data_IF_251453761129
#
_entry.id   IF_251453761129
#
_cell.length_a   1.000
_cell.length_b   1.000
_cell.length_c   1.000
_cell.angle_alpha   90.00
_cell.angle_beta   90.00
_cell.angle_gamma   90.00
#
_symmetry.space_group_name_H-M   'P 1'
#
loop_
_entity.id
_entity.type
_entity.pdbx_description
1 polymer ?
#
# COMPACT_ATOMS: atom_id res chain seq x y z
N UNK A 1 -6.43 -23.44 -54.27
CA UNK A 1 -6.42 -22.47 -53.28
C UNK A 1 -6.65 -22.68 -51.49
N UNK A 2 -5.00 -22.64 -50.77
CA UNK A 2 -5.65 -23.06 -49.45
C UNK A 2 -5.94 -21.97 -48.96
N UNK A 3 -7.18 -21.67 -48.32
CA UNK A 3 -7.28 -19.97 -47.45
C UNK A 3 -6.54 -20.49 -45.82
N UNK A 4 -5.59 -19.73 -45.54
CA UNK A 4 -4.77 -19.57 -44.52
C UNK A 4 -5.56 -18.88 -43.31
N UNK A 5 -6.55 -19.55 -42.64
CA UNK A 5 -7.19 -19.06 -42.06
C UNK A 5 -6.34 -19.23 -41.01
N UNK A 6 -5.35 -17.70 -40.36
CA UNK A 6 -4.95 -17.76 -38.84
C UNK A 6 -5.59 -17.04 -38.23
N UNK A 7 -6.27 -18.10 -37.23
CA UNK A 7 -6.84 -18.16 -36.25
C UNK A 7 -6.28 -17.29 -35.44
N UNK A 8 -6.61 -15.71 -35.43
CA UNK A 8 -5.81 -14.38 -34.28
C UNK A 8 -6.15 -15.36 -32.81
N UNK A 9 -5.24 -15.44 -32.52
CA UNK A 9 -4.78 -16.26 -31.14
C UNK A 9 -5.97 -14.66 -30.17
N UNK A 10 -6.95 -15.16 -29.53
CA UNK A 10 -7.44 -14.25 -28.40
C UNK A 10 -6.90 -13.31 -27.38
N UNK A 11 -7.00 -12.46 -27.72
CA UNK A 11 -6.19 -11.28 -26.48
C UNK A 11 -7.32 -11.26 -25.54
N UNK A 12 -6.90 -11.54 -24.00
CA UNK A 12 -7.78 -11.25 -23.06
C UNK A 12 -6.84 -10.44 -21.92
N UNK A 13 -7.84 -10.01 -20.67
CA UNK A 13 -7.44 -8.80 -19.80
C UNK A 13 -7.39 -9.36 -18.64
N UNK A 14 -5.99 -9.40 -18.33
CA UNK A 14 -5.79 -10.51 -16.79
C UNK A 14 -5.41 -9.20 -15.51
N UNK A 15 -6.24 -9.31 -14.58
CA UNK A 15 -6.25 -8.93 -13.23
C UNK A 15 -5.27 -9.79 -12.57
N UNK A 16 -4.31 -8.96 -11.84
CA UNK A 16 -3.65 -10.06 -10.75
C UNK A 16 -3.63 -8.73 -9.36
N UNK A 17 -3.50 -10.18 -8.12
CA UNK A 17 -3.92 -9.00 -6.50
C UNK A 17 -2.28 -9.29 -6.01
N UNK A 18 -1.51 -9.02 -6.21
CA UNK A 18 -0.11 -9.18 -5.75
C UNK A 18 0.74 -8.18 -4.49
N UNK A 19 1.12 -9.25 -3.91
CA UNK A 19 2.02 -9.21 -2.29
C UNK A 19 3.41 -8.78 -2.73
N UNK A 20 4.09 -7.70 -2.50
CA UNK A 20 5.68 -7.69 -2.23
C UNK A 20 5.89 -7.38 -0.85
N UNK A 21 7.45 -7.70 -0.44
CA UNK A 21 8.53 -6.88 0.07
C UNK A 21 8.77 -5.72 -0.17
N UNK A 22 8.56 -4.94 0.05
CA UNK A 22 9.07 -3.50 -0.79
C UNK A 22 10.79 -2.94 -0.51
N UNK A 23 11.24 -3.67 0.66
CA UNK A 23 12.62 -3.52 0.88
C UNK A 23 14.02 -3.32 0.00
N UNK A 24 13.91 -4.27 -1.01
CA UNK A 24 14.94 -4.74 -1.68
C UNK A 24 14.64 -4.00 -3.19
N UNK A 25 13.48 -2.99 -3.60
CA UNK A 25 12.86 -2.65 -4.59
C UNK A 25 12.71 -0.98 -4.88
N UNK A 26 13.25 -0.16 -5.49
CA UNK A 26 13.26 0.65 -5.65
C UNK A 26 11.71 1.35 -5.89
N UNK A 27 11.12 1.02 -5.59
CA UNK A 27 9.34 1.36 -5.70
C UNK A 27 8.79 0.56 -6.37
N UNK A 28 7.43 0.59 -6.72
CA UNK A 28 6.71 0.21 -8.24
C UNK A 28 7.21 0.50 -9.41
N UNK A 29 7.29 1.49 -9.68
CA UNK A 29 7.29 1.84 -11.00
C UNK A 29 8.64 1.68 -11.47
N UNK A 30 8.93 1.23 -13.22
CA UNK A 30 9.93 0.11 -13.62
C UNK A 30 11.06 1.88 -14.11
N UNK A 31 12.28 1.66 -13.36
CA UNK A 31 13.26 2.95 -13.76
C UNK A 31 14.16 2.43 -14.65
N UNK A 32 15.16 2.70 -15.09
CA UNK A 32 16.28 2.82 -15.66
C UNK A 32 17.35 1.87 -14.52
N UNK A 33 17.65 1.08 -14.92
CA UNK A 33 19.21 0.78 -13.99
C UNK A 33 18.55 0.18 -12.18
N UNK A 34 17.42 0.24 -12.08
CA UNK A 34 17.30 -0.21 -10.50
C UNK A 34 16.03 -0.97 -10.84
N UNK A 35 16.00 -2.12 -9.84
CA UNK A 35 15.54 -2.90 -9.27
C UNK A 35 13.68 -2.72 -9.07
N UNK A 36 13.08 -2.90 -9.39
CA UNK A 36 11.51 -2.42 -9.61
C UNK A 36 10.25 -3.62 -9.46
N UNK A 37 9.27 -3.70 -8.30
CA UNK A 37 8.26 -4.86 -8.43
C UNK A 37 7.44 -4.70 -10.23
N UNK A 38 6.92 -4.03 -10.83
CA UNK A 38 6.45 -3.70 -11.91
C UNK A 38 7.90 -4.58 -13.33
N UNK A 39 9.18 -4.21 -12.94
CA UNK A 39 9.55 -4.88 -14.15
C UNK A 39 10.54 -6.06 -14.05
N UNK A 40 10.34 -7.13 -12.81
CA UNK A 40 10.24 -7.87 -12.22
C UNK A 40 9.21 -8.96 -12.52
N UNK A 41 8.25 -8.47 -12.16
CA UNK A 41 6.45 -8.38 -12.73
C UNK A 41 6.17 -8.98 -14.42
N UNK A 42 6.58 -8.17 -15.22
CA UNK A 42 6.64 -7.57 -16.81
C UNK A 42 7.75 -8.84 -17.33
N UNK A 43 9.08 -9.28 -16.74
CA UNK A 43 9.72 -9.91 -16.87
C UNK A 43 9.46 -11.59 -17.13
N UNK A 44 8.72 -11.64 -15.41
CA UNK A 44 8.00 -13.03 -15.81
C UNK A 44 6.84 -13.06 -16.56
N UNK A 45 6.21 -12.54 -16.82
CA UNK A 45 4.82 -12.34 -18.02
C UNK A 45 5.65 -12.74 -19.04
N UNK A 46 7.06 -12.25 -19.97
CA UNK A 46 7.49 -11.77 -20.63
C UNK A 46 8.37 -13.36 -20.80
N UNK A 47 9.08 -13.57 -19.88
CA UNK A 47 9.37 -15.26 -20.31
C UNK A 47 8.21 -16.49 -20.43
N UNK A 48 6.88 -16.23 -20.05
CA UNK A 48 6.04 -17.15 -20.31
C UNK A 48 5.50 -16.98 -21.85
N UNK A 49 5.08 -15.71 -22.18
CA UNK A 49 4.78 -15.49 -23.31
C UNK A 49 5.98 -15.46 -25.08
N UNK A 50 7.07 -15.20 -24.18
CA UNK A 50 7.78 -14.94 -25.39
C UNK A 50 8.24 -13.49 -25.99
N UNK A 51 6.94 -12.63 -25.54
CA UNK A 51 7.12 -10.98 -25.52
C UNK A 51 6.83 -9.84 -24.28
N UNK A 52 7.29 -8.61 -24.80
CA UNK A 52 6.61 -7.77 -23.67
C UNK A 52 5.71 -7.54 -23.62
N UNK A 53 4.76 -7.26 -22.33
CA UNK A 53 3.66 -6.52 -21.83
C UNK A 53 4.11 -5.63 -21.06
N UNK A 54 3.10 -4.25 -21.16
CA UNK A 54 3.17 -3.39 -19.85
C UNK A 54 1.95 -4.02 -18.49
N UNK A 55 2.45 -3.94 -17.85
CA UNK A 55 1.75 -3.96 -16.61
C UNK A 55 1.03 -2.66 -15.68
N UNK A 56 0.10 -2.64 -15.89
CA UNK A 56 -0.86 -1.23 -14.96
C UNK A 56 -1.09 -1.47 -13.79
N UNK A 57 -0.18 -0.70 -12.81
CA UNK A 57 -0.90 -1.22 -11.31
C UNK A 57 -1.63 0.17 -11.15
N UNK A 58 -2.50 -0.05 -10.24
CA UNK A 58 -3.70 0.36 -9.27
C UNK A 58 -3.06 1.89 -8.87
N UNK A 59 -1.93 1.73 -8.73
CA UNK A 59 -1.33 3.24 -7.79
C UNK A 59 0.43 2.57 -7.42
N UNK A 60 1.26 3.60 -7.65
CA UNK A 60 2.86 3.90 -7.10
C UNK A 60 2.63 3.42 -5.64
N UNK A 61 4.03 3.18 -5.53
CA UNK A 61 4.57 2.50 -4.07
C UNK A 61 5.99 3.13 -4.25
N UNK A 62 6.30 4.31 -3.01
CA UNK A 62 7.91 4.42 -3.03
C UNK A 62 9.16 3.27 -2.80
N UNK A 63 10.24 3.83 -3.30
CA UNK A 63 11.52 2.57 -2.53
C UNK A 63 11.31 2.36 -1.28
N UNK A 64 11.07 1.06 -1.01
CA UNK A 64 11.30 0.53 0.44
C UNK A 64 10.00 0.15 1.14
N UNK A 65 8.80 0.73 0.02
CA UNK A 65 7.06 0.49 0.64
C UNK A 65 6.49 -0.79 0.24
N UNK A 66 6.00 -1.34 1.02
CA UNK A 66 5.39 -3.10 0.99
C UNK A 66 4.29 -2.62 0.60
N UNK A 67 3.80 -3.95 -0.29
CA UNK A 67 1.98 -4.32 -0.57
C UNK A 67 1.43 -5.43 0.07
N UNK A 68 0.50 -5.65 1.11
CA UNK A 68 -0.16 -6.98 1.50
C UNK A 68 -1.59 -7.27 -0.03
N UNK A 69 -1.95 -6.41 -0.84
CA UNK A 69 -2.74 -6.50 -1.64
C UNK A 69 -2.77 -5.52 -3.12
N UNK A 70 -1.78 -5.12 -3.67
CA UNK A 70 -1.59 -4.70 -4.93
C UNK A 70 -2.23 -4.91 -5.84
N UNK A 71 -2.85 -3.75 -6.59
CA UNK A 71 -3.81 -4.44 -7.93
C UNK A 71 -3.10 -4.50 -9.31
N UNK A 72 -3.01 -5.19 -10.00
CA UNK A 72 -2.57 -4.81 -11.46
C UNK A 72 -3.36 -5.48 -12.31
N UNK A 73 -3.30 -5.03 -13.78
CA UNK A 73 -3.99 -5.72 -14.99
C UNK A 73 -2.47 -5.48 -16.15
N UNK A 74 -2.43 -6.74 -17.12
CA UNK A 74 -2.05 -6.85 -18.62
C UNK A 74 -3.11 -7.53 -19.52
N UNK A 75 -2.46 -7.22 -20.94
CA UNK A 75 -3.21 -7.99 -21.53
C UNK A 75 -2.77 -9.25 -22.32
N UNK A 76 -3.00 -10.20 -22.34
CA UNK A 76 -2.11 -11.65 -22.75
C UNK A 76 -2.74 -11.72 -24.09
N UNK A 77 -1.58 -12.42 -25.14
CA UNK A 77 -2.70 -12.91 -25.84
C UNK A 77 -1.94 -15.08 -25.51
N UNK A 78 -3.11 -15.80 -26.41
CA UNK A 78 -3.01 -17.49 -25.75
C UNK A 78 -3.56 -17.82 -25.21
N UNK A 79 -3.39 -19.36 -24.62
CA UNK A 79 -5.12 -20.19 -24.42
C UNK A 79 -4.46 -20.37 -22.57
N UNK A 80 -3.68 -20.07 -21.92
CA UNK A 80 -3.86 -19.78 -20.34
C UNK A 80 -4.65 -18.92 -19.86
N UNK A 81 -5.46 -20.25 -19.26
CA UNK A 81 -6.58 -19.35 -18.60
C UNK A 81 -6.34 -18.35 -17.01
N UNK A 82 -7.00 -17.34 -17.61
CA UNK A 82 -6.59 -16.23 -16.79
C UNK A 82 -6.40 -16.59 -15.01
N UNK A 83 -7.17 -17.27 -14.85
CA UNK A 83 -7.38 -17.83 -13.32
C UNK A 83 -5.78 -18.73 -13.23
N UNK A 84 -5.30 -18.80 -14.11
CA UNK A 84 -3.78 -19.51 -13.64
C UNK A 84 -2.73 -19.06 -13.78
N UNK A 85 -2.75 -17.70 -13.93
CA UNK A 85 -1.66 -16.58 -14.36
C UNK A 85 -0.67 -16.26 -12.71
N UNK A 86 -1.39 -16.22 -11.44
CA UNK A 86 -1.00 -16.56 -10.43
C UNK A 86 0.07 -17.79 -10.48
N UNK A 87 -0.37 -19.02 -10.50
CA UNK A 87 0.59 -20.42 -10.64
C UNK A 87 1.43 -20.09 -11.37
N UNK A 88 1.39 -20.05 -12.71
CA UNK A 88 2.20 -19.63 -13.46
C UNK A 88 3.14 -18.62 -13.10
N UNK A 89 3.05 -17.46 -13.12
CA UNK A 89 4.19 -16.19 -12.45
C UNK A 89 4.61 -16.82 -11.83
N UNK A 90 4.20 -17.08 -10.44
CA UNK A 90 4.69 -17.42 -8.92
C UNK A 90 6.32 -18.37 -8.70
N UNK A 91 6.46 -19.26 -10.24
CA UNK A 91 7.12 -20.18 -10.15
C UNK A 91 8.56 -19.33 -11.09
N UNK A 92 8.40 -18.04 -11.51
CA UNK A 92 9.25 -17.37 -12.47
C UNK A 92 9.55 -15.83 -11.14
N UNK A 93 8.53 -15.68 -10.26
CA UNK A 93 8.83 -14.80 -9.87
C UNK A 93 10.15 -14.62 -8.36
N UNK A 94 10.63 -13.96 -7.60
CA UNK A 94 11.64 -14.05 -7.00
C UNK A 94 10.72 -13.96 -5.14
N UNK A 95 11.52 -14.12 -4.37
CA UNK A 95 10.39 -14.64 -3.08
C UNK A 95 10.08 -13.51 -2.67
N UNK A 96 10.64 -12.63 -2.59
CA UNK A 96 10.35 -10.81 -2.31
C UNK A 96 8.49 -10.39 -3.13
N UNK A 97 8.15 -10.98 -4.24
CA UNK A 97 7.36 -10.79 -4.41
C UNK A 97 6.09 -12.13 -5.16
N UNK A 98 5.06 -11.59 -4.86
CA UNK A 98 4.37 -13.15 -4.65
C UNK A 98 2.80 -12.68 -5.18
N UNK A 99 2.13 -13.23 -6.58
CA UNK A 99 0.78 -13.11 -7.08
C UNK A 99 0.05 -13.91 -6.12
N UNK A 100 -1.02 -13.38 -5.62
CA UNK A 100 -1.98 -14.12 -4.80
C UNK A 100 -2.88 -14.58 -5.15
N UNK A 101 -3.77 -13.51 -6.29
CA UNK A 101 -4.93 -14.45 -7.66
C UNK A 101 -5.01 -13.50 -8.69
N UNK A 102 -4.91 -14.08 -9.89
CA UNK A 102 -5.59 -13.91 -11.29
C UNK A 102 -6.64 -14.38 -11.38
N UNK A 103 -7.05 -13.30 -12.27
CA UNK A 103 -8.76 -13.35 -13.03
C UNK A 103 -8.89 -12.85 -14.25
N UNK A 104 -10.04 -12.95 -15.07
CA UNK A 104 -9.89 -12.38 -16.32
C UNK A 104 -10.98 -11.38 -16.18
N UNK A 105 -10.90 -10.26 -16.79
CA UNK A 105 -12.08 -8.88 -16.96
C UNK A 105 -11.97 -8.56 -17.67
N UNK A 106 -12.88 -7.44 -17.75
CA UNK A 106 -13.16 -6.83 -19.40
C UNK A 106 -12.50 -6.02 -19.63
N UNK A 107 -12.69 -5.93 -20.99
CA UNK A 107 -11.47 -4.68 -21.67
C UNK A 107 -11.62 -3.41 -21.29
N UNK A 108 -12.47 -2.73 -20.66
CA UNK A 108 -12.96 -1.49 -19.94
C UNK A 108 -12.21 -1.44 -18.79
N UNK A 109 -11.99 -2.67 -17.94
CA UNK A 109 -11.38 -2.64 -16.38
C UNK A 109 -10.32 -2.34 -16.76
N UNK A 110 -9.79 -1.18 -15.61
CA UNK A 110 -8.52 -0.43 -15.51
C UNK A 110 -7.95 -1.00 -14.03
N UNK A 111 -7.19 -1.26 -13.85
CA UNK A 111 -6.74 -1.49 -12.52
C UNK A 111 -6.28 0.40 -11.65
N UNK A 112 -5.92 0.94 -12.01
CA UNK A 112 -5.71 2.53 -11.93
C UNK A 112 -7.21 3.30 -11.37
N UNK A 113 -8.02 3.12 -12.87
CA UNK A 113 -9.00 3.85 -13.05
C UNK A 113 -10.69 3.79 -12.63
N UNK A 114 -10.51 2.23 -12.47
CA UNK A 114 -11.86 1.51 -12.18
C UNK A 114 -11.77 1.25 -10.98
N UNK A 115 -10.59 2.02 -10.04
CA UNK A 115 -10.24 1.46 -8.42
C UNK A 115 -10.99 3.12 -7.54
N UNK A 116 -11.83 2.23 -6.62
CA UNK A 116 -12.76 3.06 -5.74
C UNK A 116 -11.73 3.98 -4.68
N UNK A 117 -11.26 3.00 -4.12
CA UNK A 117 -9.96 3.82 -3.19
C UNK A 117 -8.50 2.74 -3.28
N UNK A 118 -7.74 3.33 -2.65
CA UNK A 118 -6.34 2.75 -1.44
C UNK A 118 -6.89 3.03 -0.12
N UNK A 119 -5.90 1.59 0.46
CA UNK A 119 -6.13 1.88 2.01
C UNK A 119 -4.56 0.97 2.33
N UNK A 120 -3.96 2.03 3.44
CA UNK A 120 -2.39 2.12 3.33
C UNK A 120 -2.60 1.89 5.04
N UNK A 121 -1.45 0.94 5.58
CA UNK A 121 -1.47 1.06 7.15
C UNK A 121 0.28 1.58 7.19
N UNK A 122 -0.21 2.77 8.17
CA UNK A 122 1.66 2.53 9.17
C UNK A 122 1.97 1.99 9.96
N UNK A 123 2.86 1.34 10.43
CA UNK A 123 3.18 0.81 11.63
C UNK A 123 4.30 1.63 12.17
N UNK A 124 3.90 1.93 13.93
CA UNK A 124 5.14 2.42 14.40
C UNK A 124 5.50 1.39 15.61
N UNK A 125 6.63 0.95 15.96
CA UNK A 125 7.02 0.42 16.67
C UNK A 125 7.90 1.30 17.86
N UNK A 126 7.40 1.39 19.65
CA UNK A 126 7.76 2.12 20.23
C UNK A 126 8.41 1.66 21.74
N UNK A 127 9.06 0.72 21.57
CA UNK A 127 9.42 -0.12 22.57
C UNK A 127 10.81 0.69 22.43
N UNK A 128 11.66 0.82 23.52
CA UNK A 128 13.27 1.65 23.79
C UNK A 128 14.31 0.46 23.19
N UNK A 129 14.37 -0.84 23.11
CA UNK A 129 15.17 -1.63 22.11
C UNK A 129 14.39 -2.13 20.62
N UNK A 130 15.49 -2.11 19.60
CA UNK A 130 14.77 -2.66 18.20
C UNK A 130 14.18 -4.07 18.30
N UNK A 131 13.31 -4.65 17.35
CA UNK A 131 12.75 -5.73 17.43
C UNK A 131 13.06 -6.22 15.70
N UNK A 132 14.20 -7.17 15.63
CA UNK A 132 14.22 -7.48 14.42
C UNK A 132 13.48 -7.66 13.62
N UNK A 133 12.83 -8.94 14.11
CA UNK A 133 11.54 -9.12 13.26
C UNK A 133 10.43 -7.78 12.96
N UNK A 134 10.48 -7.60 13.48
CA UNK A 134 9.39 -6.18 13.45
C UNK A 134 10.27 -4.77 12.75
N UNK A 135 11.45 -4.52 12.75
CA UNK A 135 12.35 -3.31 11.88
C UNK A 135 11.82 -3.45 10.48
N UNK A 136 11.87 -4.73 9.71
CA UNK A 136 11.81 -4.46 8.44
C UNK A 136 10.23 -3.83 7.80
N UNK A 137 9.27 -4.07 9.04
CA UNK A 137 7.76 -3.80 8.68
C UNK A 137 7.42 -2.50 9.52
N UNK A 138 8.36 -1.79 10.31
CA UNK A 138 7.76 -0.61 11.62
C UNK A 138 8.42 0.38 11.24
N UNK A 139 8.34 1.91 11.85
CA UNK A 139 9.28 2.43 12.11
C UNK A 139 9.46 2.73 13.33
N UNK A 140 10.87 2.14 14.24
CA UNK A 140 11.38 2.07 15.21
C UNK A 140 11.31 3.78 15.57
N UNK A 141 10.02 3.91 17.03
CA UNK A 141 10.34 5.46 17.54
C UNK A 141 10.37 5.19 18.47
N UNK A 142 11.61 5.58 19.36
CA UNK A 142 11.75 5.03 20.83
C UNK A 142 12.34 6.80 21.63
N UNK A 143 11.98 8.23 20.92
CA UNK A 143 12.64 9.37 21.20
C UNK A 143 11.81 9.84 21.81
N UNK A 144 10.17 9.69 22.47
CA UNK A 144 9.14 9.71 23.43
C UNK A 144 7.87 9.39 23.17
N UNK A 145 7.14 9.46 24.24
CA UNK A 145 5.83 8.75 24.09
C UNK A 145 5.22 9.11 22.93
N UNK A 146 4.35 8.37 22.24
CA UNK A 146 3.44 8.71 21.30
C UNK A 146 2.06 8.60 22.23
N UNK A 147 1.14 9.43 21.72
CA UNK A 147 -0.17 9.49 22.12
C UNK A 147 -0.96 9.55 21.14
N UNK A 148 -1.59 8.05 20.61
CA UNK A 148 -2.46 8.00 19.51
C UNK A 148 -4.15 8.78 19.43
N UNK A 149 -4.22 8.97 20.78
CA UNK A 149 -5.89 9.79 20.42
C UNK A 149 -5.29 11.10 19.80
N UNK A 150 -4.06 11.74 20.25
CA UNK A 150 -3.73 12.90 20.14
C UNK A 150 -3.60 12.74 18.19
N UNK A 151 -2.93 11.88 17.66
CA UNK A 151 -2.62 11.69 16.51
C UNK A 151 -4.09 11.16 15.72
N UNK A 152 -4.88 10.61 16.00
CA UNK A 152 -6.86 10.48 15.94
C UNK A 152 -7.10 11.90 15.82
N UNK A 153 -6.80 12.59 16.83
CA UNK A 153 -7.80 14.16 16.94
C UNK A 153 -7.30 14.79 15.43
N UNK A 154 -5.94 14.75 15.15
CA UNK A 154 -5.52 15.56 13.83
C UNK A 154 -5.75 14.56 12.59
N UNK A 155 -5.70 13.44 12.69
CA UNK A 155 -6.50 12.75 11.78
C UNK A 155 -8.27 13.39 11.21
N UNK A 156 -8.69 13.00 12.13
CA UNK A 156 -10.07 13.22 11.77
C UNK A 156 -10.75 14.46 11.50
N UNK A 157 -10.10 15.74 11.10
CA UNK A 157 -10.21 16.46 10.08
C UNK A 157 -10.44 16.29 8.88
N UNK A 158 -9.73 15.59 8.33
CA UNK A 158 -8.61 15.19 6.81
C UNK A 158 -9.68 14.02 6.15
N UNK A 159 -11.30 13.90 7.02
CA UNK A 159 -11.95 13.01 6.44
C UNK A 159 -13.29 14.04 5.82
N UNK A 160 -12.86 13.76 4.15
CA UNK A 160 -13.61 14.22 3.21
C UNK A 160 -13.10 14.71 2.03
N UNK A 161 -13.36 15.76 1.06
CA UNK A 161 -12.76 16.22 -0.05
C UNK A 161 -11.92 17.61 0.28
N UNK A 162 -10.39 17.47 0.42
CA UNK A 162 -9.33 18.64 0.92
C UNK A 162 -8.45 19.12 -0.39
N UNK A 163 -7.71 19.65 -0.42
CA UNK A 163 -6.71 20.15 -1.48
C UNK A 163 -5.49 20.01 -0.11
N UNK A 164 -4.46 19.09 -0.36
CA UNK A 164 -3.68 18.79 0.47
C UNK A 164 -2.17 18.76 0.10
N UNK A 165 -2.02 20.57 -0.54
CA UNK A 165 -1.03 20.39 -1.16
C UNK A 165 -0.15 20.74 -0.33
N UNK A 166 0.57 20.91 1.12
CA UNK A 166 0.92 20.90 1.79
C UNK A 166 1.73 19.50 2.47
N UNK A 167 1.28 18.39 2.06
CA UNK A 167 1.50 16.82 2.23
C UNK A 167 1.82 16.70 0.55
N UNK A 168 2.12 17.10 0.07
CA UNK A 168 2.74 16.59 -1.69
C UNK A 168 3.92 17.10 -1.81
N UNK A 169 4.87 15.95 -2.14
CA UNK A 169 6.47 15.83 -2.66
C UNK A 169 6.10 16.10 -3.67
N UNK A 170 7.27 17.17 -4.00
CA UNK A 170 8.00 17.59 -5.53
C UNK A 170 8.13 16.52 -6.43
N UNK A 171 8.04 16.66 -7.09
CA UNK A 171 8.52 15.56 -8.87
C UNK A 171 7.22 14.37 -9.02
N UNK A 172 5.85 15.07 -8.87
CA UNK A 172 4.78 14.80 -9.24
C UNK A 172 4.02 15.25 -10.59
N UNK A 173 3.48 14.68 -11.37
CA UNK A 173 2.78 15.21 -12.74
C UNK A 173 1.48 15.39 -12.26
N UNK A 174 1.03 15.20 -11.30
CA UNK A 174 -0.87 15.49 -11.39
C UNK A 174 -0.53 16.95 -11.04
N UNK A 175 -1.59 17.02 -12.02
CA UNK A 175 -2.16 18.78 -11.88
C UNK A 175 -2.93 19.22 -10.64
N UNK A 176 -3.25 18.29 -9.90
CA UNK A 176 -4.01 18.92 -8.64
C UNK A 176 -3.70 18.33 -7.63
N UNK A 177 -3.67 18.91 -6.07
CA UNK A 177 -3.35 18.20 -4.80
C UNK A 177 -4.50 17.71 -4.49
N UNK A 178 -6.04 17.81 -4.95
CA UNK A 178 -7.61 17.40 -4.65
C UNK A 178 -7.30 16.29 -3.99
N UNK A 179 -8.08 15.50 -2.83
CA UNK A 179 -7.47 13.76 -2.44
C UNK A 179 -9.50 14.19 -1.52
N UNK A 180 -9.56 12.90 -1.96
CA UNK A 180 -11.08 12.65 -0.65
C UNK A 180 -10.67 11.50 -0.18
N UNK A 181 -10.46 11.81 1.92
CA UNK A 181 -10.18 11.04 2.36
C UNK A 181 -11.40 9.92 2.46
N UNK A 182 -11.75 9.02 2.35
CA UNK A 182 -12.96 8.18 2.97
C UNK A 182 -12.84 7.74 4.51
N UNK A 183 -11.97 7.33 5.02
CA UNK A 183 -11.33 6.80 6.62
C UNK A 183 -10.10 7.26 7.26
N UNK A 184 -10.17 7.22 8.06
CA UNK A 184 -8.88 7.40 9.11
C UNK A 184 -9.01 6.49 10.34
N UNK A 185 -8.11 5.82 10.71
CA UNK A 185 -7.66 5.53 12.23
C UNK A 185 -6.13 5.04 12.26
N UNK A 186 -6.49 5.52 14.07
CA UNK A 186 -5.29 5.88 14.36
C UNK A 186 -5.23 4.81 15.96
N UNK A 187 -4.85 3.84 15.80
CA UNK A 187 -4.62 3.30 17.40
C UNK A 187 -2.97 1.77 17.69
N UNK A 188 -3.58 1.74 19.16
CA UNK A 188 -2.24 1.61 19.35
C UNK A 188 -2.84 -0.60 20.06
N UNK A 189 -1.63 -1.12 19.41
CA UNK A 189 -1.49 -2.61 19.68
C UNK A 189 -0.84 -3.09 20.44
N UNK A 190 -0.47 -3.05 22.07
CA UNK A 190 0.62 -3.31 22.61
C UNK A 190 1.69 -2.09 22.50
N UNK A 191 3.10 -2.61 21.85
CA UNK A 191 4.03 -1.50 21.22
C UNK A 191 4.02 -1.24 20.25
N UNK A 192 2.77 -1.37 19.66
CA UNK A 192 2.48 -0.83 18.36
C UNK A 192 1.68 -0.10 18.07
N UNK A 193 1.80 1.57 17.02
CA UNK A 193 0.81 2.09 16.72
C UNK A 193 0.25 2.11 14.94
N UNK A 194 -0.57 1.60 14.94
CA UNK A 194 -1.35 1.27 13.50
C UNK A 194 -1.76 2.68 13.36
N UNK A 195 -1.83 3.58 11.98
CA UNK A 195 -2.34 4.86 11.70
C UNK A 195 -2.90 4.06 10.08
N UNK A 196 -4.16 4.20 10.11
CA UNK A 196 -4.72 3.82 8.60
C UNK A 196 -5.07 4.87 7.68
N UNK A 197 -5.58 5.04 6.66
CA UNK A 197 -5.87 5.76 6.06
C UNK A 197 -6.38 5.65 4.29
N UNK A 198 -7.74 5.25 4.28
CA UNK A 198 -8.50 5.46 2.80
C UNK A 198 -8.66 6.34 2.76
N UNK A 199 -8.17 6.21 1.08
CA UNK A 199 -8.67 7.84 0.13
C UNK A 199 -9.28 6.97 -1.04
N UNK A 200 -9.55 7.78 -2.50
CA UNK A 200 -10.11 7.18 -3.80
C UNK A 200 -8.57 7.74 -4.62
N UNK A 201 -7.40 8.49 -3.68
CA UNK A 201 -6.21 8.33 -4.57
C UNK A 201 -5.15 9.37 -3.18
N UNK A 202 -3.88 8.54 -3.71
CA UNK A 202 -3.01 9.68 -2.40
C UNK A 202 -2.06 10.48 -3.54
N UNK A 203 -1.57 11.81 -3.41
CA UNK A 203 -0.62 12.45 -3.78
C UNK A 203 0.68 11.81 -3.12
N UNK A 204 1.94 11.81 -3.95
CA UNK A 204 3.04 11.12 -4.29
C UNK A 204 3.87 11.92 -2.79
N UNK A 205 4.12 10.59 -2.11
CA UNK A 205 4.75 10.83 -0.36
C UNK A 205 4.06 10.89 0.57
N UNK A 206 2.69 11.19 -0.04
CA UNK A 206 1.49 12.22 1.39
C UNK A 206 0.94 11.56 2.29
N UNK A 207 1.27 9.63 2.56
CA UNK A 207 1.01 9.41 3.54
C UNK A 207 2.20 8.99 4.67
N UNK A 208 3.62 9.07 4.14
CA UNK A 208 4.73 9.58 4.90
C UNK A 208 4.82 10.55 5.41
N UNK A 209 4.56 12.01 4.63
CA UNK A 209 4.59 13.28 5.27
C UNK A 209 3.57 13.48 6.40
N UNK A 210 2.67 12.61 5.93
CA UNK A 210 1.51 12.87 6.89
C UNK A 210 1.90 12.47 8.27
N UNK A 211 2.32 11.19 8.30
CA UNK A 211 2.69 10.27 9.55
C UNK A 211 3.71 10.85 10.11
N UNK A 212 4.64 11.20 9.54
CA UNK A 212 5.54 12.49 10.07
C UNK A 212 5.38 13.71 10.92
N UNK A 213 4.41 14.46 10.40
CA UNK A 213 3.64 15.13 11.01
C UNK A 213 2.66 14.61 12.49
N UNK A 214 2.05 13.57 12.43
CA UNK A 214 1.22 12.73 13.05
C UNK A 214 2.17 12.52 14.45
N UNK A 215 3.42 12.03 13.82
CA UNK A 215 4.18 11.77 15.34
C UNK A 215 4.66 13.05 15.90
N UNK A 216 5.04 13.77 15.20
CA UNK A 216 5.06 15.43 16.13
C UNK A 216 4.47 15.73 16.86
N UNK A 217 2.35 15.91 16.77
CA UNK A 217 1.64 16.18 16.91
C UNK A 217 1.67 14.67 18.22
N UNK A 218 1.50 13.84 18.10
CA UNK A 218 1.60 12.49 19.09
C UNK A 218 2.36 12.47 20.15
N UNK A 219 3.48 13.13 20.04
CA UNK A 219 5.14 13.69 20.67
C UNK A 219 4.83 14.76 21.82
N UNK A 220 3.76 15.61 21.35
CA UNK A 220 3.60 17.15 21.56
C UNK A 220 4.45 17.99 21.39
N UNK A 221 5.68 17.94 20.24
CA UNK A 221 5.86 18.70 19.38
C UNK A 221 5.08 19.97 18.53
N UNK A 222 4.05 19.53 18.29
CA UNK A 222 3.30 20.16 17.40
C UNK A 222 1.60 20.06 18.41
N UNK A 223 1.46 21.43 18.61
CA UNK A 223 -0.26 21.27 18.85
C UNK A 223 -0.91 20.80 17.53
N UNK A 224 -2.47 20.52 18.22
CA UNK A 224 -3.46 19.96 16.82
C UNK A 224 -3.38 21.22 16.06
N UNK A 225 -3.70 22.79 16.52
CA UNK A 225 -4.12 23.76 15.97
C UNK A 225 -2.59 24.33 14.67
N UNK A 226 -1.53 23.94 15.63
CA UNK A 226 -0.33 23.86 14.22
C UNK A 226 -0.44 22.93 12.90
N UNK A 227 -1.33 21.61 13.33
CA UNK A 227 -1.02 20.70 12.39
C UNK A 227 -2.19 21.20 11.39
N UNK A 228 -3.32 21.37 11.98
CA UNK A 228 -4.69 22.19 10.95
C UNK A 228 -4.07 23.24 10.18
N UNK A 229 -3.64 24.51 11.04
CA UNK A 229 -2.88 25.52 10.20
C UNK A 229 -2.08 25.19 9.24
N UNK A 230 -1.53 24.04 8.99
CA UNK A 230 -0.11 23.56 8.41
C UNK A 230 -0.80 23.10 7.14
N UNK A 231 -1.92 21.80 7.34
CA UNK A 231 -2.92 21.79 6.00
C UNK A 231 -3.46 22.23 5.51
N UNK A 232 -4.54 23.39 5.99
CA UNK A 232 -5.84 24.60 5.67
C UNK A 232 -4.92 25.53 4.90
N UNK A 233 -3.66 26.36 5.49
CA UNK A 233 -2.85 27.35 4.58
C UNK A 233 -1.69 26.30 3.89
N UNK A 234 -1.92 25.21 3.82
CA UNK A 234 -0.76 24.07 2.59
C UNK A 234 0.69 25.13 2.44
N UNK A 235 1.37 25.21 3.82
CA UNK A 235 2.57 25.28 4.01
C UNK A 235 3.08 23.98 4.19
N UNK A 236 3.23 24.02 3.08
CA UNK A 236 4.71 23.11 2.58
C UNK A 236 5.98 22.78 3.25
N UNK A 237 6.78 24.32 3.68
CA UNK A 237 7.53 24.19 4.32
C UNK A 237 7.75 23.94 5.85
N UNK A 238 6.81 23.68 6.56
CA UNK A 238 6.38 23.46 7.71
C UNK A 238 6.68 21.83 8.05
N UNK A 239 6.44 21.17 6.57
CA UNK A 239 6.25 20.01 6.46
C UNK A 239 7.34 19.10 6.08
N UNK A 240 8.53 18.64 6.72
CA UNK A 240 9.83 18.84 6.09
C UNK A 240 10.27 17.16 6.40
N UNK A 241 9.38 16.41 7.04
CA UNK A 241 10.01 14.89 7.52
C UNK A 241 8.63 14.08 6.64
N UNK A 242 9.68 13.29 6.29
CA UNK A 242 8.56 11.80 5.49
C UNK A 242 8.83 10.97 6.60
N UNK A 243 8.31 10.03 7.06
CA UNK A 243 8.19 8.92 8.02
C UNK A 243 8.98 7.73 7.03
N UNK A 244 10.01 6.99 7.26
CA UNK A 244 10.70 5.81 6.98
C UNK A 244 9.57 5.14 6.18
N UNK A 245 9.85 4.72 4.77
CA UNK A 245 9.53 3.77 3.73
C UNK A 245 8.81 2.33 4.47
N UNK A 246 9.49 1.71 5.43
CA UNK A 246 9.50 0.32 5.80
C UNK A 246 8.43 0.51 6.72
N UNK A 247 7.85 1.36 7.60
CA UNK A 247 6.58 1.08 8.05
C UNK A 247 5.24 1.35 7.65
N UNK A 248 5.11 1.62 6.04
CA UNK A 248 4.52 1.52 5.05
C UNK A 248 4.16 0.28 4.28
N UNK A 249 2.88 0.02 4.28
CA UNK A 249 2.02 -1.18 3.51
C UNK A 249 0.44 -0.52 2.76
N UNK A 250 0.66 -0.45 1.66
CA UNK A 250 -0.68 -0.95 0.68
C UNK A 250 -1.14 -1.89 1.05
N UNK A 251 -2.08 -1.85 2.17
CA UNK A 251 -3.16 -3.29 2.42
C UNK A 251 -3.99 -3.62 1.29
N UNK A 252 -4.79 -2.64 0.67
CA UNK A 252 -5.65 -2.96 -0.71
C UNK A 252 -6.06 -2.00 -1.32
N UNK A 253 -6.84 -2.57 -2.45
CA UNK A 253 -7.32 -1.09 -3.50
C UNK A 253 -8.48 -1.94 -3.71
N UNK A 254 -9.91 -1.21 -3.60
CA UNK A 254 -11.03 -1.50 -3.82
C UNK A 254 -11.41 -0.91 -5.41
N UNK A 255 -13.04 -2.00 -5.63
CA UNK A 255 -13.58 -1.68 -6.52
C UNK A 255 -14.70 -1.95 -6.77
N UNK A 256 -15.59 -1.15 -7.15
CA UNK A 256 -17.60 -1.50 -7.22
C UNK A 256 -17.42 -3.02 -8.16
N UNK A 257 -16.54 -3.43 -9.31
CA UNK A 257 -16.69 -4.48 -9.75
C UNK A 257 -15.47 -5.29 -9.23
N UNK A 258 -14.85 -5.83 -8.54
CA UNK A 258 -13.93 -6.62 -8.09
C UNK A 258 -14.05 -7.59 -8.45
N UNK A 259 -13.11 -8.49 -9.14
CA UNK A 259 -12.83 -9.88 -9.87
C UNK A 259 -12.65 -10.78 -8.85
N UNK A 260 -12.31 -10.55 -7.40
CA UNK A 260 -11.87 -11.57 -6.56
C UNK A 260 -12.92 -11.89 -5.67
N UNK A 261 -13.05 -12.80 -4.50
CA UNK A 261 -13.36 -12.81 -3.43
C UNK A 261 -12.66 -11.27 -2.37
N UNK A 262 -13.52 -10.72 -1.45
CA UNK A 262 -13.19 -9.80 -0.53
C UNK A 262 -11.69 -10.77 0.73
N UNK A 263 -12.45 -12.04 0.85
CA UNK A 263 -11.97 -12.64 2.24
C UNK A 263 -10.21 -12.47 1.75
N UNK A 264 -9.99 -12.61 0.27
CA UNK A 264 -8.03 -12.07 -0.11
C UNK A 264 -7.65 -10.61 0.67
N UNK A 265 -8.39 -9.84 0.87
CA UNK A 265 -7.74 -8.65 1.48
C UNK A 265 -7.82 -9.06 2.96
N UNK A 266 -8.13 -9.99 3.69
CA UNK A 266 -8.01 -10.61 5.30
C UNK A 266 -7.09 -11.56 5.17
N UNK A 267 -6.77 -12.47 4.19
CA UNK A 267 -5.83 -13.07 3.98
C UNK A 267 -4.09 -12.52 3.89
N UNK A 268 -3.88 -11.39 3.08
CA UNK A 268 -3.02 -10.95 2.57
C UNK A 268 -2.45 -10.13 3.38
N UNK A 269 -3.29 -9.31 4.91
CA UNK A 269 -3.11 -8.52 5.48
C UNK A 269 -1.83 -8.80 6.89
N UNK A 270 -0.90 -7.60 6.87
CA UNK A 270 0.25 -7.99 7.64
C UNK A 270 -0.49 -8.29 9.05
N UNK A 271 -0.72 -9.27 9.69
CA UNK A 271 -0.94 -9.48 11.30
C UNK A 271 0.76 -9.71 12.14
N UNK A 272 1.08 -8.50 13.20
CA UNK A 272 2.14 -8.69 14.03
C UNK A 272 1.35 -8.51 15.34
N UNK A 273 0.95 -9.44 15.94
CA UNK A 273 0.41 -9.93 17.32
C UNK A 273 1.23 -10.28 18.42
N UNK A 274 1.48 -9.16 19.65
CA UNK A 274 2.61 -9.57 20.11
C UNK A 274 1.58 -10.11 21.88
N UNK A 275 1.61 -10.99 22.28
CA UNK A 275 1.82 -11.89 23.56
C UNK A 275 1.98 -11.00 24.77
N UNK A 276 0.63 -10.12 25.41
CA UNK A 276 1.34 -9.41 27.32
C UNK A 276 1.44 -11.08 27.57
N UNK A 277 3.07 -10.64 28.17
CA UNK A 277 3.26 -11.10 29.17
C UNK A 277 2.68 -11.00 30.85
N UNK A 278 1.49 -12.55 31.51
CA UNK A 278 0.45 -11.40 32.35
C UNK A 278 1.54 -11.91 33.59
N UNK A 279 1.23 -11.26 34.72
CA UNK A 279 1.41 -11.60 36.29
C UNK A 279 2.43 -13.41 36.66
N UNK A 280 1.46 -14.27 35.92
CA UNK A 280 1.67 -15.03 36.23
C UNK A 280 3.01 -16.14 35.49
N UNK A 281 3.61 -15.20 34.21
CA UNK A 281 4.42 -15.32 33.75
C UNK A 281 3.60 -16.01 32.06
N UNK A 282 2.50 -16.11 31.60
CA UNK A 282 2.19 -16.59 30.94
C UNK A 282 1.61 -15.36 29.83
N UNK A 283 1.91 -15.90 28.24
CA UNK A 283 1.55 -15.30 27.16
C UNK A 283 0.79 -15.38 26.79
N UNK A 284 -0.63 -14.64 27.20
CA UNK A 284 -1.68 -14.42 26.62
C UNK A 284 -1.63 -14.01 24.88
N UNK A 285 -2.37 -14.02 23.89
CA UNK A 285 -2.66 -13.22 22.91
C UNK A 285 -3.50 -11.63 23.70
N UNK A 286 -3.28 -10.46 22.85
CA UNK A 286 -4.38 -9.83 23.06
C UNK A 286 -5.61 -10.13 22.77
N UNK A 287 -6.51 -10.00 23.28
CA UNK A 287 -8.15 -9.99 23.16
C UNK A 287 -7.98 -8.18 22.43
N UNK A 288 -7.85 -8.09 21.14
CA UNK A 288 -8.53 -6.76 20.49
C UNK A 288 -10.11 -6.79 21.02
N UNK A 289 -10.42 -5.84 22.03
CA UNK A 289 -11.63 -5.23 21.86
C UNK A 289 -12.96 -5.61 21.15
N UNK A 290 -13.79 -6.56 20.83
CA UNK A 290 -14.29 -6.53 20.18
C UNK A 290 -15.43 -5.61 20.46
N UNK A 291 -15.58 -4.67 19.55
CA UNK A 291 -16.44 -3.63 20.07
C UNK A 291 -17.68 -4.27 19.22
N UNK A 292 -18.42 -4.38 20.41
CA UNK A 292 -20.33 -4.80 19.75
C UNK A 292 -20.73 -3.82 19.42
#
# INVERSE_FOLDING_TARGET
MMSDSRQSTPTYRVALVIQYLGTNFHGWQRQKAQRTVQEEIETAIASVLGYHVTLHGAGRTDAGVHAAAQVAHFNATGHIPAHKWATVLNSYLPPDILIRASAGVKESWHARFSATYRRYRYTIYTEALPNLFVSPFSWHYYYAPLEEKLMQAALTPLVGKHHLAAFHRAGSARSHSWVEIQAVECGRQGSLVHIEIQANGFLYGMVRLLVGMLVQVGSKQKSLEDFTNIWQTEDREKVKYAAPPQGLCLLRVGYSDFPFSQEIWYETQPYLVFGHRTDDGSIKPDKGKNNE
#
